data_IF_063264072613
#
_entry.id   IF_063264072613
#
_cell.length_a   1.000
_cell.length_b   1.000
_cell.length_c   1.000
_cell.angle_alpha   90.00
_cell.angle_beta   90.00
_cell.angle_gamma   90.00
#
_symmetry.space_group_name_H-M   'P 1'
#
loop_
_entity.id
_entity.type
_entity.pdbx_description
1 polymer ?
#
# COMPACT_ATOMS: atom_id res chain seq x y z
N UNK A 1 15.29 7.45 32.35
CA UNK A 1 15.12 6.99 30.90
C UNK A 1 14.56 5.39 30.97
N UNK A 2 12.83 6.18 30.54
CA UNK A 2 12.93 4.51 30.25
C UNK A 2 13.05 4.20 28.57
N UNK A 3 13.72 3.38 28.73
CA UNK A 3 14.33 2.62 27.02
C UNK A 3 13.08 2.54 26.38
N UNK A 4 12.72 2.83 25.46
CA UNK A 4 11.56 2.22 24.12
C UNK A 4 12.44 0.87 23.87
N UNK A 5 12.22 0.05 24.18
CA UNK A 5 12.60 -1.82 23.48
C UNK A 5 11.59 -1.64 22.24
N UNK A 6 12.07 -0.99 21.34
CA UNK A 6 11.39 -1.50 19.74
C UNK A 6 11.80 -2.86 19.49
N UNK A 7 11.36 -3.08 18.60
CA UNK A 7 11.22 -4.63 17.89
C UNK A 7 12.52 -4.69 17.33
N UNK A 8 13.02 -5.71 17.14
CA UNK A 8 14.67 -6.03 16.60
C UNK A 8 14.01 -6.52 15.24
N UNK A 9 13.51 -7.07 14.87
CA UNK A 9 13.43 -7.36 14.05
C UNK A 9 12.58 -6.63 12.36
N UNK A 10 13.36 -6.61 11.24
CA UNK A 10 13.03 -5.74 10.11
C UNK A 10 11.81 -5.31 9.79
N UNK A 11 11.53 -3.60 10.01
CA UNK A 11 10.34 -2.86 9.08
C UNK A 11 10.04 -2.91 8.32
N UNK A 12 8.84 -3.36 7.62
CA UNK A 12 8.40 -3.53 6.08
C UNK A 12 7.51 -2.54 5.60
N UNK A 13 6.86 -1.52 6.79
CA UNK A 13 6.33 -0.54 6.63
C UNK A 13 6.07 0.29 7.75
N UNK A 14 6.07 1.79 7.15
CA UNK A 14 5.51 2.77 8.31
C UNK A 14 4.52 3.68 8.00
N UNK A 15 3.97 4.47 8.26
CA UNK A 15 2.72 5.55 8.25
C UNK A 15 2.64 6.18 9.49
N UNK A 16 2.52 7.22 9.16
CA UNK A 16 2.06 8.21 10.03
C UNK A 16 0.07 8.31 10.05
N UNK A 17 -0.22 8.17 11.06
CA UNK A 17 -1.76 8.57 10.96
C UNK A 17 -1.98 10.63 10.30
N UNK A 18 -3.10 10.46 9.56
CA UNK A 18 -3.57 11.43 8.77
C UNK A 18 -3.31 12.79 9.69
N UNK A 19 -3.50 12.93 11.24
CA UNK A 19 -4.10 14.08 12.19
C UNK A 19 -2.13 14.02 12.72
N UNK A 20 -1.20 13.51 12.40
CA UNK A 20 0.41 13.17 12.78
C UNK A 20 0.17 12.70 14.36
N UNK A 21 -0.97 12.61 14.95
CA UNK A 21 -0.90 12.11 16.22
C UNK A 21 -0.17 10.60 16.74
N UNK A 22 -0.34 9.58 15.43
CA UNK A 22 -0.15 8.39 15.66
C UNK A 22 1.00 7.79 14.38
N UNK A 23 2.10 6.77 15.14
CA UNK A 23 2.89 6.35 14.11
C UNK A 23 2.74 4.91 14.16
N UNK A 24 1.85 4.27 12.53
CA UNK A 24 2.28 3.11 13.14
C UNK A 24 3.39 2.05 12.42
N UNK A 25 3.78 1.23 13.13
CA UNK A 25 5.39 0.75 12.13
C UNK A 25 4.77 -0.91 12.19
N UNK A 26 5.09 -1.69 11.30
CA UNK A 26 4.72 -2.94 10.53
C UNK A 26 6.26 -3.93 10.93
N UNK A 27 6.14 -4.55 11.42
CA UNK A 27 7.45 -5.87 12.15
C UNK A 27 7.51 -6.72 11.40
N UNK A 28 8.71 -7.32 10.86
CA UNK A 28 8.40 -8.90 10.42
C UNK A 28 7.97 -10.21 11.57
N UNK A 29 7.95 -9.11 12.86
CA UNK A 29 7.37 -10.30 14.40
C UNK A 29 5.95 -10.49 14.15
N UNK A 30 5.37 -10.37 12.86
CA UNK A 30 3.93 -10.10 12.59
C UNK A 30 3.12 -9.34 13.88
N UNK A 31 3.79 -8.07 14.00
CA UNK A 31 3.44 -6.77 14.88
C UNK A 31 3.18 -5.65 14.17
N UNK A 32 2.11 -5.01 14.42
CA UNK A 32 1.65 -3.53 14.41
C UNK A 32 1.84 -2.48 15.46
N UNK A 33 2.79 -1.91 15.81
CA UNK A 33 3.16 -0.79 16.63
C UNK A 33 2.74 0.30 16.32
N UNK A 34 1.86 0.92 17.14
CA UNK A 34 0.96 2.24 17.19
C UNK A 34 2.23 2.76 18.33
N UNK A 35 2.77 4.06 18.00
CA UNK A 35 3.44 4.87 18.82
C UNK A 35 2.51 6.47 18.84
N UNK A 36 2.23 7.55 19.88
CA UNK A 36 1.69 8.53 20.43
C UNK A 36 3.04 9.17 19.64
N UNK A 37 2.71 10.21 19.08
CA UNK A 37 3.86 11.46 18.57
C UNK A 37 3.29 12.40 19.34
N UNK A 38 4.53 12.98 19.95
CA UNK A 38 4.67 14.20 20.76
C UNK A 38 5.08 15.01 19.85
N UNK A 39 4.77 15.71 18.86
CA UNK A 39 5.52 16.55 17.73
C UNK A 39 6.62 17.44 18.45
N UNK A 40 5.89 18.15 19.74
CA UNK A 40 7.01 19.27 19.98
C UNK A 40 8.38 19.02 20.52
N UNK A 41 8.48 17.43 20.91
CA UNK A 41 9.36 17.19 22.09
C UNK A 41 10.05 15.39 21.02
N UNK A 42 9.98 15.11 19.73
CA UNK A 42 10.41 14.57 19.29
C UNK A 42 10.00 12.87 19.97
N UNK A 43 9.28 12.69 21.07
CA UNK A 43 8.89 11.59 21.81
C UNK A 43 7.99 10.68 20.87
N UNK A 44 8.53 9.27 21.04
CA UNK A 44 7.65 8.44 20.82
C UNK A 44 7.07 7.58 21.72
N UNK A 45 5.58 7.12 22.12
CA UNK A 45 5.41 6.46 23.45
C UNK A 45 4.69 5.55 22.40
N UNK A 46 4.68 3.70 22.95
CA UNK A 46 3.74 2.77 22.12
C UNK A 46 2.81 2.88 22.85
N UNK A 47 1.76 3.41 22.09
CA UNK A 47 0.07 3.33 22.42
C UNK A 47 -0.19 2.07 22.50
N UNK A 48 -0.66 0.91 21.54
CA UNK A 48 -1.10 -0.46 21.36
C UNK A 48 -0.34 -1.11 20.79
N UNK A 49 0.11 -2.40 20.55
CA UNK A 49 0.40 -3.26 19.35
C UNK A 49 -0.75 -4.24 18.58
N UNK A 50 -1.03 -4.22 17.71
CA UNK A 50 -1.72 -4.82 16.60
C UNK A 50 -1.33 -6.51 16.98
N UNK A 51 -1.35 -7.24 17.48
CA UNK A 51 -1.43 -8.73 16.97
C UNK A 51 -2.55 -9.27 16.38
N UNK A 52 -1.77 -10.70 15.53
CA UNK A 52 -2.95 -11.88 14.93
C UNK A 52 -2.76 -12.16 14.00
N UNK A 53 -1.65 -11.26 13.18
CA UNK A 53 -1.28 -11.89 11.48
C UNK A 53 -0.49 -12.99 11.66
N UNK A 54 -0.67 -14.00 10.84
CA UNK A 54 0.53 -15.13 10.88
C UNK A 54 1.77 -15.18 10.46
N UNK A 55 1.76 -14.48 9.59
CA UNK A 55 3.39 -13.83 9.28
C UNK A 55 3.76 -12.54 9.00
N UNK A 56 4.74 -11.58 8.57
CA UNK A 56 5.05 -10.45 8.46
C UNK A 56 4.03 -9.70 7.76
N UNK A 57 4.21 -8.36 8.38
CA UNK A 57 3.20 -7.52 7.92
C UNK A 57 3.77 -6.82 6.49
N UNK A 58 3.21 -6.39 5.75
CA UNK A 58 3.73 -5.93 4.42
C UNK A 58 3.56 -4.47 4.48
N UNK A 59 2.19 -4.19 4.00
CA UNK A 59 1.77 -3.08 4.11
C UNK A 59 0.57 -2.29 4.83
N UNK A 60 0.96 -1.16 5.56
CA UNK A 60 -0.19 -0.14 6.08
C UNK A 60 -1.03 0.67 5.53
N UNK A 61 -2.67 1.19 5.48
CA UNK A 61 -3.42 2.05 5.54
C UNK A 61 -3.93 2.67 6.45
N UNK A 62 -3.75 3.64 7.10
CA UNK A 62 -4.84 4.74 8.14
C UNK A 62 -5.81 5.01 7.10
N UNK A 63 -7.26 5.11 7.64
CA UNK A 63 -8.18 5.86 7.22
C UNK A 63 -7.98 7.52 7.64
N UNK A 64 -9.06 8.15 6.88
CA UNK A 64 -8.88 9.62 7.09
C UNK A 64 -9.13 9.93 8.41
N UNK A 65 -9.84 9.55 9.05
CA UNK A 65 -10.45 9.54 10.47
C UNK A 65 -9.08 9.71 11.32
N UNK A 66 -7.86 8.81 11.29
CA UNK A 66 -6.76 8.53 12.20
C UNK A 66 -7.21 7.54 13.43
N UNK A 67 -8.67 6.83 13.01
CA UNK A 67 -9.43 6.02 14.08
C UNK A 67 -9.02 4.70 14.04
N UNK A 68 -8.63 4.20 12.60
CA UNK A 68 -8.64 2.42 11.95
C UNK A 68 -7.35 2.87 11.13
N UNK A 69 -7.22 1.20 10.81
CA UNK A 69 -5.90 0.71 10.57
C UNK A 69 -6.25 -0.29 9.85
N UNK A 70 -6.08 -0.58 7.85
CA UNK A 70 -5.79 -1.92 7.52
C UNK A 70 -4.70 -2.35 7.28
N UNK A 71 -3.93 -3.75 7.26
CA UNK A 71 -2.56 -4.16 7.15
C UNK A 71 -2.73 -5.57 6.27
N UNK A 72 -1.81 -5.30 5.56
CA UNK A 72 -1.33 -7.35 4.39
C UNK A 72 -0.32 -7.59 5.30
N UNK A 73 -0.68 -9.07 5.44
CA UNK A 73 0.69 -9.99 5.57
C UNK A 73 1.00 -10.69 4.48
N UNK A 74 2.31 -11.48 4.42
CA UNK A 74 3.17 -12.22 3.49
C UNK A 74 2.22 -13.24 3.68
N UNK A 75 1.14 -13.95 4.36
CA UNK A 75 0.08 -14.70 4.14
C UNK A 75 -1.02 -14.34 3.76
N UNK A 76 -1.53 -13.41 2.93
CA UNK A 76 -2.41 -13.01 1.95
C UNK A 76 -3.70 -12.60 2.79
N UNK A 77 -3.40 -12.53 4.48
CA UNK A 77 -4.45 -11.57 5.32
C UNK A 77 -4.38 -10.47 4.99
N UNK A 78 -6.00 -9.93 4.94
CA UNK A 78 -6.41 -8.19 5.25
C UNK A 78 -7.32 -8.55 6.63
N UNK A 79 -6.25 -7.62 7.41
CA UNK A 79 -7.15 -7.40 8.82
C UNK A 79 -7.31 -6.06 8.98
N UNK A 80 -7.96 -5.67 10.21
CA UNK A 80 -8.57 -4.41 10.08
C UNK A 80 -7.97 -4.22 11.59
N UNK A 81 -8.12 -3.01 12.47
CA UNK A 81 -7.34 -2.56 13.38
C UNK A 81 -8.48 -0.95 13.80
N UNK A 82 -9.23 -1.12 14.95
CA UNK A 82 -9.41 -0.11 15.56
C UNK A 82 -8.16 0.21 16.39
N UNK A 83 -8.13 1.98 16.56
CA UNK A 83 -8.06 2.68 17.92
C UNK A 83 -8.75 3.02 18.87
N UNK A 84 -10.34 3.20 18.51
CA UNK A 84 -11.25 3.06 19.10
C UNK A 84 -11.46 2.42 20.72
N UNK A 85 -10.92 2.61 21.46
CA UNK A 85 -10.95 1.95 23.18
C UNK A 85 -11.93 1.87 23.89
N UNK A 86 -12.53 2.03 23.53
CA UNK A 86 -14.30 1.74 23.55
C UNK A 86 -15.04 0.82 23.39
N UNK A 87 -15.26 -0.55 24.20
CA UNK A 87 -15.57 -1.98 24.18
C UNK A 87 -16.90 -1.37 23.48
N UNK A 88 -17.69 -0.20 23.79
CA UNK A 88 -19.18 -0.42 23.45
C UNK A 88 -19.32 -0.13 22.14
N UNK A 89 -18.00 0.54 21.32
CA UNK A 89 -18.36 0.93 20.16
C UNK A 89 -17.34 -0.48 19.24
N UNK A 90 -17.80 -1.65 19.21
CA UNK A 90 -17.51 -2.95 18.02
C UNK A 90 -17.94 -2.35 16.56
N UNK A 91 -16.79 -2.44 16.07
CA UNK A 91 -16.84 -2.11 15.02
C UNK A 91 -18.06 -2.93 14.04
N UNK A 92 -18.86 -2.95 13.77
CA UNK A 92 -19.20 -4.42 12.56
C UNK A 92 -18.03 -4.34 11.26
N UNK A 93 -18.05 -5.83 10.96
CA UNK A 93 -16.91 -6.35 10.20
C UNK A 93 -17.40 -5.76 8.55
N UNK A 94 -18.97 -5.37 8.18
CA UNK A 94 -19.16 -5.02 7.55
C UNK A 94 -19.44 -3.37 6.82
N UNK A 95 -18.72 -2.94 7.83
CA UNK A 95 -18.72 -1.28 7.75
C UNK A 95 -17.41 -1.07 7.70
N UNK A 96 -16.45 -1.67 7.86
CA UNK A 96 -15.20 -1.48 7.25
C UNK A 96 -14.71 -1.08 5.29
N UNK A 97 -15.67 -1.75 4.74
CA UNK A 97 -15.68 -1.31 3.54
C UNK A 97 -16.62 -0.49 3.45
N UNK A 98 -16.74 0.93 4.22
CA UNK A 98 -17.36 2.26 3.92
C UNK A 98 -16.36 2.90 4.60
N UNK A 99 -14.92 2.61 4.92
CA UNK A 99 -14.40 3.41 5.54
C UNK A 99 -13.25 4.44 4.31
N UNK A 100 -13.14 5.56 4.39
CA UNK A 100 -12.29 6.34 3.54
C UNK A 100 -11.08 6.04 3.94
N UNK A 101 -9.97 5.07 3.86
CA UNK A 101 -8.80 5.09 3.15
C UNK A 101 -8.12 6.72 2.96
N UNK A 102 -7.41 6.67 3.78
CA UNK A 102 -6.20 7.89 3.46
C UNK A 102 -4.97 7.60 2.55
N UNK A 103 -4.54 6.40 2.70
CA UNK A 103 -4.10 5.91 1.42
C UNK A 103 -4.02 4.67 0.91
N UNK A 104 -3.90 4.12 0.13
CA UNK A 104 -3.67 2.57 -0.30
C UNK A 104 -2.70 1.81 -0.92
N UNK A 105 -1.72 1.36 0.28
CA UNK A 105 -0.40 0.94 -0.06
C UNK A 105 -0.85 -0.60 0.20
N UNK A 106 -1.92 -0.82 0.57
CA UNK A 106 -2.67 -2.22 0.98
C UNK A 106 -2.70 -2.61 -0.50
N UNK A 107 -2.03 -4.45 -0.78
CA UNK A 107 -2.90 -4.52 -2.23
C UNK A 107 -3.79 -5.81 -2.37
N UNK A 108 -4.21 -6.11 -0.93
CA UNK A 108 -5.13 -6.99 -0.74
C UNK A 108 -6.38 -6.22 0.06
N UNK A 109 -7.04 -5.75 -1.16
CA UNK A 109 -8.61 -4.98 -0.77
C UNK A 109 -10.00 -5.07 -1.53
N UNK A 110 -10.58 -4.45 -1.31
CA UNK A 110 -11.81 -4.67 -2.19
C UNK A 110 -11.47 -4.29 -3.41
N UNK A 111 -11.23 -3.07 -3.16
CA UNK A 111 -10.93 -2.07 -4.37
C UNK A 111 -10.11 -1.94 -5.39
N UNK A 112 -8.89 -3.45 -5.13
CA UNK A 112 -8.29 -3.91 -5.71
C UNK A 112 -8.20 -5.58 -6.64
N UNK A 113 -9.05 -5.72 -6.17
CA UNK A 113 -9.27 -6.92 -6.68
C UNK A 113 -9.18 -7.92 -7.72
N UNK A 114 -9.40 -6.68 -8.76
CA UNK A 114 -9.61 -6.79 -9.90
C UNK A 114 -7.55 -6.47 -10.54
N UNK A 115 -6.69 -6.22 -9.79
CA UNK A 115 -5.46 -6.04 -10.12
C UNK A 115 -5.09 -7.67 -10.43
N UNK A 116 -5.87 -8.46 -9.79
CA UNK A 116 -5.33 -10.19 -10.13
C UNK A 116 -5.48 -10.81 -11.44
N UNK A 117 -5.18 -12.13 -11.34
CA UNK A 117 -4.92 -12.48 -12.90
C UNK A 117 -3.98 -12.61 -13.55
N UNK A 118 -4.27 -12.85 -15.08
CA UNK A 118 -3.42 -12.18 -16.29
C UNK A 118 -3.68 -11.38 -16.72
N UNK A 119 -2.00 -10.66 -17.10
CA UNK A 119 -1.97 -9.45 -17.89
C UNK A 119 -1.14 -9.62 -18.84
N UNK A 120 -1.30 -8.61 -19.67
CA UNK A 120 -0.59 -8.62 -20.87
C UNK A 120 0.48 -7.26 -20.84
N UNK A 121 1.74 -7.10 -20.96
CA UNK A 121 2.64 -6.64 -21.16
C UNK A 121 3.34 -6.83 -22.70
N UNK A 122 3.70 -5.36 -23.03
CA UNK A 122 4.28 -5.23 -24.47
C UNK A 122 5.92 -5.18 -24.12
N UNK A 123 6.58 -6.74 -25.08
CA UNK A 123 7.90 -6.37 -24.48
C UNK A 123 8.32 -5.24 -25.46
N UNK A 124 9.17 -4.35 -25.08
CA UNK A 124 9.89 -2.96 -25.43
C UNK A 124 11.11 -3.48 -26.57
N UNK A 125 11.70 -4.71 -26.88
CA UNK A 125 12.05 -5.27 -27.74
C UNK A 125 11.62 -5.99 -29.31
N UNK A 126 10.86 -6.69 -28.40
CA UNK A 126 10.04 -7.31 -29.34
C UNK A 126 9.11 -7.10 -30.27
N UNK A 127 8.40 -6.25 -29.42
CA UNK A 127 6.80 -5.74 -29.77
C UNK A 127 6.04 -6.80 -29.33
N UNK A 128 6.39 -7.74 -28.96
CA UNK A 128 5.21 -9.42 -28.50
C UNK A 128 4.30 -8.94 -27.29
N UNK A 129 3.53 -9.89 -27.20
CA UNK A 129 2.34 -9.51 -26.25
C UNK A 129 3.24 -10.17 -25.54
N UNK A 130 3.90 -10.20 -23.86
CA UNK A 130 4.49 -11.25 -23.05
C UNK A 130 2.79 -11.57 -21.59
N UNK A 131 2.41 -12.29 -21.30
CA UNK A 131 1.32 -12.83 -20.44
C UNK A 131 1.84 -12.70 -18.76
N UNK A 132 1.74 -12.45 -17.97
CA UNK A 132 2.18 -12.51 -16.71
C UNK A 132 0.75 -12.51 -15.36
N UNK A 133 1.25 -13.34 -14.94
CA UNK A 133 -0.02 -13.74 -14.09
C UNK A 133 -0.10 -12.96 -12.37
N UNK A 134 -0.94 -12.20 -11.85
CA UNK A 134 -0.56 -11.01 -10.93
C UNK A 134 -1.59 -11.87 -9.91
N UNK A 135 -0.74 -12.18 -8.80
CA UNK A 135 -0.87 -12.92 -7.47
C UNK A 135 -0.27 -12.00 -6.73
N UNK A 136 -1.50 -12.22 -4.99
CA UNK A 136 -0.74 -11.50 -4.02
C UNK A 136 0.53 -11.97 -3.60
N UNK A 137 1.23 -12.95 -4.09
CA UNK A 137 3.07 -12.83 -4.05
C UNK A 137 3.62 -12.32 -5.04
N UNK A 138 3.45 -11.56 -6.22
CA UNK A 138 3.98 -11.50 -7.13
C UNK A 138 3.51 -9.53 -7.54
N UNK A 139 2.95 -9.38 -6.80
CA UNK A 139 2.11 -7.32 -6.61
C UNK A 139 3.38 -6.97 -5.25
N UNK A 140 3.60 -6.11 -5.21
CA UNK A 140 4.64 -6.06 -4.28
C UNK A 140 4.45 -4.45 -3.85
N UNK A 141 3.80 -3.67 -4.41
CA UNK A 141 3.25 -2.31 -4.39
C UNK A 141 2.13 -2.04 -4.81
N UNK A 142 1.25 -1.28 -4.41
CA UNK A 142 0.58 0.02 -4.97
C UNK A 142 0.27 1.37 -4.78
N UNK A 143 0.00 2.13 -5.02
CA UNK A 143 -0.51 3.60 -4.63
C UNK A 143 -1.64 4.29 -5.16
N UNK A 144 -2.51 5.24 -4.48
CA UNK A 144 -3.63 5.77 -5.55
C UNK A 144 -3.29 7.17 -5.52
N UNK A 145 -3.44 7.73 -6.27
CA UNK A 145 -4.02 9.64 -6.52
C UNK A 145 -5.25 9.85 -7.16
N UNK A 146 -5.86 10.89 -6.59
CA UNK A 146 -7.30 11.42 -6.31
C UNK A 146 -6.59 12.65 -7.44
N UNK A 147 -6.77 12.37 -8.63
CA UNK A 147 -6.25 13.84 -9.92
C UNK A 147 -7.47 15.15 -9.73
N UNK A 148 -8.52 14.29 -10.03
CA UNK A 148 -9.85 15.45 -9.52
C UNK A 148 -11.01 14.69 -9.53
N UNK A 149 -12.40 15.35 -9.32
CA UNK A 149 -13.35 14.47 -8.59
C UNK A 149 -13.87 13.20 -9.52
N UNK A 150 -13.84 13.06 -10.63
CA UNK A 150 -13.97 11.86 -11.35
C UNK A 150 -12.95 11.17 -12.03
N UNK A 151 -12.01 11.39 -11.72
CA UNK A 151 -10.59 10.63 -11.84
C UNK A 151 -9.72 10.42 -10.63
N UNK A 152 -9.46 9.06 -10.42
CA UNK A 152 -8.49 8.10 -9.56
C UNK A 152 -7.69 7.29 -10.19
N UNK A 153 -6.69 7.62 -9.60
CA UNK A 153 -5.62 6.52 -10.85
C UNK A 153 -4.79 5.21 -9.56
N UNK A 154 -4.76 4.48 -9.99
CA UNK A 154 -4.03 2.90 -9.58
C UNK A 154 -2.45 2.86 -10.08
N UNK A 155 -1.55 2.86 -9.14
CA UNK A 155 -0.15 2.25 -9.58
C UNK A 155 -0.10 1.16 -8.71
N UNK A 156 0.35 0.34 -9.81
CA UNK A 156 1.09 -1.62 -9.44
C UNK A 156 2.18 -1.82 -9.69
N UNK A 157 3.17 -2.45 -8.94
CA UNK A 157 3.98 -2.63 -9.09
C UNK A 157 4.41 -4.13 -9.20
N UNK A 158 5.00 -4.84 -9.93
CA UNK A 158 5.00 -6.76 -9.72
C UNK A 158 6.49 -6.77 -9.89
N UNK A 159 6.90 -8.12 -9.29
CA UNK A 159 7.62 -8.95 -9.33
C UNK A 159 8.61 -9.18 -10.10
N UNK A 160 7.87 -9.09 -12.02
CA UNK A 160 8.55 -8.75 -13.10
C UNK A 160 8.84 -7.64 -13.64
N UNK A 161 9.12 -6.53 -12.72
CA UNK A 161 9.43 -5.15 -13.23
C UNK A 161 8.42 -4.09 -14.18
N UNK A 162 7.60 -4.59 -14.45
CA UNK A 162 6.52 -3.81 -14.86
C UNK A 162 5.14 -2.88 -13.84
N UNK A 163 5.05 -1.99 -14.63
CA UNK A 163 4.21 -0.90 -13.75
C UNK A 163 2.86 -1.20 -14.58
N UNK A 164 2.04 -1.72 -13.95
CA UNK A 164 0.14 -1.26 -14.46
C UNK A 164 -0.67 0.04 -13.90
N UNK A 165 -1.02 0.78 -14.68
CA UNK A 165 -1.86 1.45 -14.33
C UNK A 165 -3.69 2.02 -14.63
N UNK A 166 -4.39 1.66 -13.24
CA UNK A 166 -5.86 1.68 -13.56
C UNK A 166 -6.36 3.29 -13.30
N UNK A 167 -7.33 2.68 -13.35
CA UNK A 167 -8.54 3.61 -12.69
C UNK A 167 -9.36 3.27 -11.51
N UNK A 168 -9.50 3.89 -10.48
CA UNK A 168 -9.51 3.35 -9.14
C UNK A 168 -10.98 3.91 -9.39
N UNK A 169 -11.91 2.96 -8.35
CA UNK A 169 -11.36 0.86 -7.74
C UNK A 169 -11.40 0.39 -9.12
N UNK A 170 -10.40 -0.55 -8.88
CA UNK A 170 -10.00 -1.28 -9.70
C UNK A 170 -10.28 -2.57 -9.01
N UNK A 171 -11.75 -2.90 -8.85
CA UNK A 171 -12.42 -3.60 -8.77
C UNK A 171 -12.70 -5.23 -9.04
N UNK A 172 -12.76 -4.75 -10.24
CA UNK A 172 -13.11 -5.98 -11.42
C UNK A 172 -12.03 -6.30 -12.12
N UNK A 173 -12.15 -7.56 -12.79
CA UNK A 173 -10.70 -8.48 -13.55
C UNK A 173 -10.71 -7.96 -15.39
N UNK A 174 -12.04 -7.37 -15.69
CA UNK A 174 -11.85 -6.79 -17.40
C UNK A 174 -11.81 -5.33 -17.28
N UNK A 175 -11.44 -5.05 -15.86
CA UNK A 175 -10.81 -2.93 -15.94
C UNK A 175 -9.57 -3.42 -16.95
N UNK A 176 -9.87 -2.40 -17.58
CA UNK A 176 -8.73 -1.68 -18.65
C UNK A 176 -7.45 -1.11 -17.92
N UNK A 177 -6.41 -2.03 -18.14
CA UNK A 177 -5.27 -1.10 -17.67
C UNK A 177 -4.52 -0.50 -18.56
N UNK A 178 -3.08 0.25 -18.44
CA UNK A 178 -1.91 0.50 -19.18
C UNK A 178 -0.77 -0.27 -18.44
N UNK A 179 0.34 -0.92 -19.13
CA UNK A 179 1.27 -1.68 -18.53
C UNK A 179 2.37 -1.06 -19.25
N UNK A 180 3.35 -1.13 -18.66
CA UNK A 180 5.10 -0.33 -18.51
C UNK A 180 5.69 -1.48 -18.55
N UNK A 181 6.49 -2.20 -19.12
CA UNK A 181 7.99 -2.62 -18.71
C UNK A 181 8.96 -1.36 -17.99
N UNK A 182 9.33 -1.61 -16.50
CA UNK A 182 10.16 -0.16 -16.03
C UNK A 182 11.71 -0.73 -15.83
N UNK A 183 11.54 -1.69 -14.99
CA UNK A 183 12.17 -2.02 -13.88
C UNK A 183 12.92 -3.87 -14.38
N UNK A 184 14.54 -3.71 -14.31
CA UNK A 184 14.92 -4.89 -14.62
C UNK A 184 15.28 -6.33 -13.68
N UNK A 185 14.19 -5.71 -12.62
CA UNK A 185 13.67 -6.65 -11.31
C UNK A 185 12.53 -6.65 -10.78
N UNK A 186 11.73 -6.77 -9.69
CA UNK A 186 10.85 -6.50 -8.90
C UNK A 186 10.52 -4.96 -8.52
N UNK A 187 9.55 -4.37 -8.89
CA UNK A 187 8.78 -2.91 -8.72
C UNK A 187 9.13 -3.27 -7.17
N UNK A 188 9.91 -2.26 -6.30
CA UNK A 188 9.97 -2.61 -4.76
C UNK A 188 9.26 -1.60 -4.72
N UNK A 189 8.85 -0.39 -4.93
CA UNK A 189 7.62 0.45 -4.72
C UNK A 189 7.22 1.47 -5.81
N UNK A 190 5.89 1.94 -5.58
CA UNK A 190 5.65 3.50 -6.78
C UNK A 190 4.99 4.20 -5.95
N UNK A 191 5.40 5.09 -6.10
CA UNK A 191 4.47 6.53 -5.23
C UNK A 191 4.24 7.63 -6.79
N UNK A 192 2.73 8.25 -6.34
CA UNK A 192 2.28 9.45 -6.70
C UNK A 192 2.85 10.58 -5.99
N UNK A 193 3.29 11.53 -7.18
CA UNK A 193 3.96 12.76 -6.64
C UNK A 193 2.74 13.84 -6.13
N UNK A 194 2.77 14.66 -4.87
CA UNK A 194 1.86 15.57 -4.46
C UNK A 194 0.85 16.72 -5.68
N UNK A 195 2.36 16.88 -6.95
CA UNK A 195 1.89 17.66 -7.93
C UNK A 195 0.73 17.06 -9.07
N UNK A 196 0.61 15.74 -8.77
CA UNK A 196 -0.75 14.89 -9.20
C UNK A 196 -0.01 14.56 -10.88
N UNK A 197 1.25 15.21 -11.50
CA UNK A 197 1.15 14.16 -12.36
C UNK A 197 2.56 13.61 -12.78
N UNK A 198 3.00 13.19 -11.67
CA UNK A 198 4.28 12.24 -11.63
C UNK A 198 4.39 11.40 -10.90
N UNK A 199 4.71 9.67 -10.98
CA UNK A 199 4.78 8.64 -10.72
C UNK A 199 6.35 8.46 -10.52
N UNK A 200 6.50 8.04 -9.38
CA UNK A 200 7.97 7.47 -8.80
C UNK A 200 7.88 6.25 -9.15
N UNK A 201 9.02 5.25 -9.57
CA UNK A 201 8.67 3.85 -9.39
C UNK A 201 10.62 3.70 -9.27
N UNK A 202 10.37 2.21 -8.11
CA UNK A 202 12.13 2.30 -7.54
C UNK A 202 12.16 0.68 -7.88
N UNK A 203 12.88 0.32 -8.44
CA UNK A 203 13.52 -1.16 -8.62
C UNK A 203 14.35 -1.77 -7.23
N UNK A 204 13.93 -3.05 -7.12
CA UNK A 204 14.79 -3.70 -5.76
C UNK A 204 16.10 -4.20 -6.61
N UNK A 205 16.02 -4.37 -7.73
CA UNK A 205 17.14 -5.32 -7.79
C UNK A 205 18.65 -4.37 -8.87
N UNK A 206 17.87 -3.53 -9.38
CA UNK A 206 18.42 -2.67 -10.59
C UNK A 206 18.61 -1.40 -10.21
N UNK A 207 18.47 -1.16 -9.03
CA UNK A 207 19.15 0.19 -8.44
C UNK A 207 18.50 1.56 -9.09
N UNK A 208 17.43 1.44 -9.99
CA UNK A 208 16.78 2.70 -10.49
C UNK A 208 15.82 3.17 -9.52
N UNK A 209 15.71 4.50 -9.87
CA UNK A 209 14.27 5.53 -9.85
C UNK A 209 13.99 5.96 -11.25
N UNK A 210 12.79 5.42 -11.52
CA UNK A 210 12.41 6.26 -12.54
C UNK A 210 11.15 7.38 -12.16
N UNK A 211 11.47 7.96 -13.08
CA UNK A 211 10.10 9.25 -12.82
C UNK A 211 9.52 9.29 -14.44
N UNK A 212 7.59 9.14 -14.20
CA UNK A 212 6.73 9.19 -15.10
C UNK A 212 6.49 10.15 -15.22
N UNK A 213 5.98 10.83 -16.28
CA UNK A 213 5.04 12.07 -16.72
C UNK A 213 3.82 11.53 -16.96
N UNK A 214 2.56 11.56 -16.07
CA UNK A 214 0.86 11.43 -16.13
C UNK A 214 0.07 12.24 -17.48
N UNK A 215 0.83 13.69 -17.56
CA UNK A 215 0.18 14.21 -18.30
C UNK A 215 -0.34 14.03 -19.51
N UNK A 216 0.15 12.64 -19.94
CA UNK A 216 -0.83 12.18 -21.34
C UNK A 216 -1.58 10.71 -21.29
N UNK A 217 -2.11 10.98 -19.80
CA UNK A 217 -2.78 9.54 -19.68
C UNK A 217 -4.30 9.69 -19.59
N UNK A 218 -5.01 9.18 -21.01
CA UNK A 218 -6.32 9.17 -20.74
C UNK A 218 -7.09 8.50 -20.40
#
# INVERSE_FOLDING_TARGET
MVAIIDRRATIYDLAYSPNGKYLAVASHDNYIDIYEVESDLGYYQRFMSCRGHSSYVTHIDWDINSSMIRSNSANNELFYWSLITDASKSIDPTSYRKVDWHSSKCILQWETKGIFGSKIVKNTTTQEDIEHFLSPCTVYCCDRVKINNDLQLLAVGDAFGNIYIYRFPAFSNDMKYQAFHAHGGPVANVKFAVNLKTLISVGATDGLVIQWNLDNIE
#
